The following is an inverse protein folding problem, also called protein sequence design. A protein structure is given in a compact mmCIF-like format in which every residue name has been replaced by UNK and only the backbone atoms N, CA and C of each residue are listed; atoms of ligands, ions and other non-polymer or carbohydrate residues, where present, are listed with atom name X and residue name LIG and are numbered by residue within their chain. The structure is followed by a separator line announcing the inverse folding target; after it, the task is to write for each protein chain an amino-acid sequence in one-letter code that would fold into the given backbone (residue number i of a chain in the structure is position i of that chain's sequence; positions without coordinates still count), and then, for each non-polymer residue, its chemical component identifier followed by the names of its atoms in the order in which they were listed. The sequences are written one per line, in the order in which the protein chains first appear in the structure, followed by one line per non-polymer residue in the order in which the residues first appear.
data_IF_029334494396
#
_entry.id   IF_029334494396
#
_cell.length_a   1.000
_cell.length_b   1.000
_cell.length_c   1.000
_cell.angle_alpha   90.00
_cell.angle_beta   90.00
_cell.angle_gamma   90.00
#
_symmetry.space_group_name_H-M   'P 1'
#
loop_
_entity.id
_entity.type
_entity.pdbx_description
1 polymer ?
#
# COMPACT_ATOMS: atom_id res chain seq x y z
N UNK A 1 16.94 12.39 11.47
CA UNK A 1 16.35 12.59 10.18
C UNK A 1 16.25 11.70 9.36
N UNK A 2 15.20 10.78 9.45
CA UNK A 2 14.93 9.78 8.81
C UNK A 2 14.67 10.02 7.32
N UNK A 3 15.87 9.34 6.20
CA UNK A 3 15.97 9.52 5.25
C UNK A 3 14.90 8.83 4.63
N UNK A 4 13.91 9.87 3.07
CA UNK A 4 12.89 10.09 2.78
C UNK A 4 13.30 8.62 1.79
N UNK A 5 12.31 7.92 1.64
CA UNK A 5 12.47 6.68 0.71
C UNK A 5 12.38 7.73 -0.63
N UNK A 6 13.92 6.72 -1.59
CA UNK A 6 13.76 7.18 -3.14
C UNK A 6 12.94 6.87 -3.83
N UNK A 7 13.11 7.80 -5.01
CA UNK A 7 12.11 7.42 -5.86
C UNK A 7 11.94 5.90 -6.93
N UNK A 8 12.98 5.39 -6.76
CA UNK A 8 12.91 3.86 -7.38
C UNK A 8 12.29 2.76 -6.10
N UNK A 9 12.38 2.97 -4.76
CA UNK A 9 11.49 2.26 -4.08
C UNK A 9 10.58 2.84 -3.64
N UNK A 10 10.12 4.05 -3.71
CA UNK A 10 8.17 4.13 -4.01
C UNK A 10 8.02 3.62 -5.58
N UNK A 11 8.77 3.80 -6.60
CA UNK A 11 7.60 3.07 -7.73
C UNK A 11 7.66 1.73 -7.48
N UNK A 12 8.71 1.15 -6.87
CA UNK A 12 8.86 -0.69 -6.45
C UNK A 12 7.41 -0.63 -5.55
N UNK A 13 6.82 0.23 -4.82
CA UNK A 13 5.88 -0.76 -3.87
C UNK A 13 4.29 0.15 -4.30
N UNK A 14 4.65 1.01 -5.32
CA UNK A 14 3.53 1.07 -6.35
C UNK A 14 3.18 0.14 -7.49
N UNK A 15 3.87 -0.29 -7.94
CA UNK A 15 3.98 -1.45 -9.19
C UNK A 15 3.68 -2.80 -8.27
N UNK A 16 3.88 -3.04 -7.21
CA UNK A 16 3.41 -4.30 -6.24
C UNK A 16 2.01 -3.99 -6.17
N UNK A 17 1.62 -3.15 -5.74
CA UNK A 17 0.27 -2.84 -4.95
C UNK A 17 -0.31 -2.86 -6.29
N UNK A 18 0.11 -2.27 -7.48
CA UNK A 18 -1.01 -2.87 -8.77
C UNK A 18 -0.85 -4.02 -9.04
N UNK A 19 0.03 -4.31 -9.11
CA UNK A 19 0.17 -5.79 -8.87
C UNK A 19 -0.63 -6.95 -8.54
N UNK A 20 -0.57 -6.85 -7.55
CA UNK A 20 -1.76 -7.33 -6.32
C UNK A 20 -3.32 -7.47 -6.93
N UNK A 21 -3.54 -6.10 -7.57
CA UNK A 21 -5.24 -6.02 -7.72
C UNK A 21 -5.15 -6.72 -9.39
N UNK A 22 -4.13 -6.73 -10.30
CA UNK A 22 -4.44 -7.30 -11.74
C UNK A 22 -4.19 -8.61 -11.38
N UNK A 23 -3.92 -9.11 -10.46
CA UNK A 23 -3.84 -10.97 -9.97
C UNK A 23 -5.19 -11.48 -9.84
N UNK A 24 -5.99 -10.48 -9.10
CA UNK A 24 -7.43 -10.32 -9.57
C UNK A 24 -8.05 -10.47 -10.42
N UNK A 25 -7.73 -10.07 -11.29
CA UNK A 25 -8.49 -9.60 -13.01
C UNK A 25 -9.29 -8.18 -12.41
N UNK A 26 -8.56 -7.25 -11.50
CA UNK A 26 -9.10 -6.27 -11.71
C UNK A 26 -8.28 -5.23 -11.79
N UNK A 27 -8.56 -3.46 -12.24
CA UNK A 27 -7.75 -2.74 -12.71
C UNK A 27 -7.99 -1.38 -11.45
N UNK A 28 -7.01 -1.09 -11.22
CA UNK A 28 -7.09 0.45 -10.61
C UNK A 28 -6.41 1.79 -11.11
N UNK A 29 -6.28 1.38 -12.64
CA UNK A 29 -5.48 2.36 -13.43
C UNK A 29 -4.02 2.57 -13.31
N UNK A 30 -3.43 3.75 -13.23
CA UNK A 30 -2.40 3.98 -12.85
C UNK A 30 -1.90 4.05 -11.29
N UNK A 31 -2.69 4.06 -10.84
CA UNK A 31 -3.01 4.62 -9.43
C UNK A 31 -2.50 3.02 -8.62
N UNK A 32 -1.52 3.04 -7.61
CA UNK A 32 -1.02 4.79 -6.76
C UNK A 32 -0.38 5.34 -7.69
N UNK A 33 -0.02 6.35 -7.44
CA UNK A 33 1.32 7.51 -8.12
C UNK A 33 2.03 7.77 -6.80
N UNK A 34 3.30 7.76 -6.83
CA UNK A 34 4.38 8.07 -6.38
C UNK A 34 4.26 9.83 -5.64
N UNK A 35 4.63 10.17 -6.68
CA UNK A 35 4.72 11.74 -6.87
C UNK A 35 3.17 12.46 -5.94
N UNK A 36 2.58 11.96 -5.46
CA UNK A 36 1.05 12.03 -4.79
C UNK A 36 1.10 12.24 -3.40
N UNK A 37 2.56 11.45 -3.00
CA UNK A 37 2.29 11.15 -1.15
C UNK A 37 3.10 12.42 -1.05
N UNK A 38 2.26 12.64 0.64
CA UNK A 38 2.26 13.34 1.48
C UNK A 38 3.15 12.55 2.69
N UNK A 39 4.22 12.99 3.24
CA UNK A 39 5.03 12.36 4.22
C UNK A 39 5.28 12.96 5.48
N UNK A 40 4.88 11.61 6.93
CA UNK A 40 4.87 12.06 8.10
C UNK A 40 5.45 11.05 8.72
N UNK A 41 6.54 11.77 9.74
CA UNK A 41 7.02 10.36 11.22
C UNK A 41 6.01 9.81 12.09
N UNK A 42 6.19 8.54 12.42
CA UNK A 42 5.72 7.53 12.92
C UNK A 42 6.61 7.04 14.33
N UNK A 43 7.17 6.96 15.39
CA UNK A 43 7.83 6.96 16.12
C UNK A 43 7.18 5.31 17.02
N UNK A 44 7.79 4.43 16.87
CA UNK A 44 7.37 3.39 17.61
C UNK A 44 7.39 3.38 19.08
N UNK A 45 6.09 3.22 19.82
CA UNK A 45 6.09 3.71 21.49
C UNK A 45 7.15 2.32 22.20
N UNK A 46 7.45 1.77 21.78
CA UNK A 46 8.81 0.37 22.50
C UNK A 46 9.61 0.87 22.03
N UNK A 47 10.43 0.98 20.81
CA UNK A 47 11.80 0.85 19.97
C UNK A 47 12.28 1.89 20.11
N UNK A 48 11.27 3.30 20.27
CA UNK A 48 11.72 4.36 20.02
C UNK A 48 12.13 4.94 18.39
N UNK A 49 11.96 3.66 17.65
CA UNK A 49 12.33 3.73 16.12
C UNK A 49 11.65 5.03 15.33
N UNK A 50 12.16 5.74 14.50
CA UNK A 50 11.21 6.56 13.53
C UNK A 50 11.02 5.72 12.23
N UNK A 51 9.80 5.54 11.97
CA UNK A 51 9.83 5.05 10.57
C UNK A 51 8.92 6.16 10.00
N UNK A 52 9.54 6.65 8.31
CA UNK A 52 8.91 7.28 7.36
C UNK A 52 7.49 6.93 7.05
N UNK A 53 6.40 7.42 7.25
CA UNK A 53 5.06 7.10 6.30
C UNK A 53 4.70 7.78 5.24
N UNK A 54 4.45 7.43 4.48
CA UNK A 54 4.17 7.96 2.81
C UNK A 54 2.43 7.64 3.07
N UNK A 55 1.48 8.95 2.97
CA UNK A 55 -0.09 8.85 2.87
C UNK A 55 -0.34 9.31 1.25
N UNK A 56 -1.29 8.27 0.71
CA UNK A 56 -2.22 8.70 -0.63
C UNK A 56 -2.87 9.42 0.10
N UNK A 57 -3.68 10.54 0.10
CA UNK A 57 -4.66 10.86 0.33
C UNK A 57 -5.25 12.31 -0.41
N UNK A 58 -6.43 12.13 -0.53
CA UNK A 58 -7.30 13.21 -1.44
C UNK A 58 -7.49 13.36 -2.67
N UNK A 59 -7.13 11.60 -3.36
CA UNK A 59 -7.50 11.42 -4.56
C UNK A 59 -8.88 10.71 -4.50
N UNK A 60 -9.22 9.16 -4.79
CA UNK A 60 -10.45 8.52 -5.01
C UNK A 60 -10.16 7.77 -4.20
N UNK A 61 -8.81 7.28 -4.01
CA UNK A 61 -8.63 6.03 -2.76
C UNK A 61 -7.67 6.29 -1.34
N UNK A 62 -7.76 6.25 -0.47
CA UNK A 62 -6.53 6.20 0.49
C UNK A 62 -5.56 5.33 0.69
N UNK A 63 -4.55 5.05 0.88
CA UNK A 63 -3.75 4.31 1.20
C UNK A 63 -2.62 5.32 1.99
N UNK A 64 -1.59 3.79 2.41
CA UNK A 64 -0.43 4.21 3.56
C UNK A 64 0.31 3.17 2.79
N UNK A 65 2.07 3.67 3.06
CA UNK A 65 3.22 3.27 2.96
C UNK A 65 3.45 3.23 4.35
N UNK A 66 4.28 2.23 5.22
CA UNK A 66 5.53 2.67 6.07
C UNK A 66 6.55 2.30 6.04
N UNK A 67 7.63 3.10 5.65
CA UNK A 67 9.17 2.43 5.96
C UNK A 67 10.06 2.46 7.20
N UNK A 68 10.83 1.25 7.51
CA UNK A 68 10.97 0.68 8.58
C UNK A 68 12.17 0.94 8.38
N UNK A 69 13.09 1.78 9.55
CA UNK A 69 14.71 2.02 9.75
C UNK A 69 15.23 0.54 9.15
N UNK A 70 14.77 -0.70 8.95
CA UNK A 70 15.18 -1.61 8.83
C UNK A 70 15.56 -2.02 7.39
N UNK A 71 14.74 -1.07 7.29
CA UNK A 71 14.76 -1.42 5.50
C UNK A 71 13.28 -2.05 5.06
N UNK A 72 12.44 -2.57 5.66
CA UNK A 72 11.03 -3.31 5.74
C UNK A 72 10.05 -2.25 4.92
N UNK A 73 9.52 -2.44 3.92
CA UNK A 73 8.24 -1.70 3.85
C UNK A 73 6.89 -2.25 4.49
N UNK A 74 5.65 -1.79 4.73
CA UNK A 74 4.40 -2.23 4.27
C UNK A 74 3.79 -1.34 3.87
N UNK A 75 3.02 -1.38 2.99
CA UNK A 75 2.00 -0.46 2.16
C UNK A 75 0.32 -0.88 1.92
N UNK A 76 -0.41 -0.25 1.65
CA UNK A 76 -1.91 -1.17 1.83
C UNK A 76 -2.60 0.09 1.30
N UNK A 77 -3.43 -0.42 0.08
CA UNK A 77 -3.69 0.97 -0.85
C UNK A 77 -5.49 0.33 -1.15
N UNK A 78 -6.18 1.22 -0.69
CA UNK A 78 -7.86 0.86 -1.27
C UNK A 78 -7.88 0.30 -2.86
N UNK A 79 -8.77 -0.77 -3.09
CA UNK A 79 -9.44 -0.66 -3.91
C UNK A 79 -10.40 -0.38 -4.69
N UNK A 80 -11.71 -0.91 -3.46
CA UNK A 80 -13.22 -1.00 -3.21
C UNK A 80 -13.60 -1.31 -4.62
N UNK A 81 -13.73 -2.41 -5.11
CA UNK A 81 -14.52 -3.01 -6.35
C UNK A 81 -14.64 -4.84 -5.71
N UNK A 82 -16.16 -5.17 -6.42
CA UNK A 82 -16.14 -6.20 -6.40
C UNK A 82 -15.16 -7.28 -6.66
N UNK A 83 -15.24 -8.09 -5.92
CA UNK A 83 -14.54 -9.84 -6.17
C UNK A 83 -15.09 -10.05 -7.35
N UNK A 84 -13.94 -10.64 -8.39
CA UNK A 84 -14.84 -11.40 -9.47
C UNK A 84 -15.17 -12.99 -9.15
N UNK A 85 -14.55 -13.35 -7.82
CA UNK A 85 -14.70 -14.90 -7.70
C UNK A 85 -15.60 -14.69 -6.87
N UNK A 86 -16.32 -14.00 -6.41
CA UNK A 86 -17.80 -14.19 -5.31
C UNK A 86 -18.22 -12.79 -4.56
N UNK A 87 -19.30 -12.64 -5.27
CA UNK A 87 -20.03 -11.36 -5.86
C UNK A 87 -20.71 -10.95 -4.59
N UNK A 88 -21.05 -11.95 -2.98
CA UNK A 88 -21.23 -11.49 -2.00
C UNK A 88 -19.87 -10.79 -0.93
N UNK A 89 -18.89 -10.91 -1.66
CA UNK A 89 -17.65 -10.01 -1.30
C UNK A 89 -17.34 -9.14 -2.30
N UNK A 90 -16.07 -8.04 -1.76
CA UNK A 90 -15.29 -6.64 -2.83
C UNK A 90 -14.14 -6.39 -2.11
N UNK A 91 -13.24 -6.55 -2.68
CA UNK A 91 -11.74 -6.45 -2.68
C UNK A 91 -11.69 -5.08 -2.07
N UNK A 92 -11.38 -4.73 -0.42
CA UNK A 92 -11.18 -3.40 0.29
C UNK A 92 -10.44 -2.80 -0.27
N UNK A 93 -9.06 -3.42 0.03
CA UNK A 93 -7.92 -3.38 -0.16
C UNK A 93 -6.26 -4.58 -0.56
N UNK A 94 -5.76 -3.51 -1.42
CA UNK A 94 -4.60 -4.26 -1.84
C UNK A 94 -3.24 -4.09 -0.42
N UNK A 95 -2.58 -4.96 0.03
CA UNK A 95 -1.39 -4.73 1.34
C UNK A 95 -0.21 -5.22 0.41
N UNK A 96 1.17 -4.79 0.50
CA UNK A 96 2.52 -5.51 0.38
C UNK A 96 3.65 -5.26 1.52
N UNK A 97 4.58 -6.12 1.50
CA UNK A 97 5.14 -5.71 2.65
C UNK A 97 6.40 -7.36 2.24
N UNK A 98 7.51 -6.39 3.11
CA UNK A 98 9.09 -7.28 2.54
C UNK A 98 10.27 -6.24 2.43
N UNK A 99 10.99 -6.57 1.38
CA UNK A 99 12.26 -5.47 1.28
C UNK A 99 11.85 -4.87 0.01
N UNK A 100 12.46 -3.65 -0.27
CA UNK A 100 11.78 -3.21 -1.46
C UNK A 100 12.21 -4.04 -2.66
N UNK A 101 13.40 -5.10 -2.93
CA UNK A 101 13.84 -5.94 -3.89
C UNK A 101 13.12 -7.18 -3.88
N UNK A 102 12.39 -6.79 -3.17
CA UNK A 102 11.38 -8.74 -2.88
C UNK A 102 9.88 -8.48 -1.93
N UNK A 103 9.48 -7.72 -2.48
CA UNK A 103 8.20 -7.56 -2.10
C UNK A 103 7.21 -8.73 -2.36
N UNK A 104 6.17 -8.93 -1.10
CA UNK A 104 4.80 -9.65 -1.17
C UNK A 104 3.30 -8.97 -1.29
N UNK A 105 2.94 -9.89 -0.62
CA UNK A 105 1.27 -8.96 -0.51
C UNK A 105 0.16 -9.81 -0.83
N UNK A 106 -0.92 -9.38 -0.83
CA UNK A 106 -2.15 -10.37 -0.64
C UNK A 106 -3.07 -9.15 -0.98
N UNK A 107 -4.38 -9.41 -1.33
CA UNK A 107 -5.79 -8.73 -1.61
C UNK A 107 -6.90 -9.08 0.28
N UNK A 108 -7.15 -7.75 0.90
CA UNK A 108 -8.27 -7.79 1.80
C UNK A 108 -9.34 -7.58 1.32
N UNK A 109 -10.16 -8.66 1.34
CA UNK A 109 -11.35 -9.39 1.39
C UNK A 109 -12.42 -9.23 2.04
N UNK A 110 -13.37 -8.19 2.09
CA UNK A 110 -14.63 -7.81 3.07
C UNK A 110 -15.88 -8.13 2.27
N UNK A 111 -16.60 -8.94 3.21
CA UNK A 111 -18.53 -8.83 2.76
C UNK A 111 -18.91 -7.75 3.05
N UNK A 112 -19.83 -7.70 1.96
CA UNK A 112 -21.08 -6.52 2.27
C UNK A 112 -21.67 -6.76 3.59
N UNK A 113 -21.54 -5.18 4.06
CA UNK A 113 -22.75 -5.26 5.04
C UNK A 113 -24.31 -6.12 5.04
N UNK A 114 -25.07 -6.49 5.95
CA UNK A 114 -26.54 -7.00 5.25
C UNK A 114 -27.10 -5.87 6.02
#
# INVERSE_FOLDING_TARGET
MTQRPDAATGAAVCAALRSQVEKLGLSIGDEPVWSAVTFEEAVDPFSREVSTVAYWRGGARFGKATFFPDGRVFAEYQVLQANPADGDTYVDAVQVWGRPEKLRGEAVIAAYQK
#
